data_IF_316822218993
#
_entry.id   IF_316822218993
#
_cell.length_a   1.000
_cell.length_b   1.000
_cell.length_c   1.000
_cell.angle_alpha   90.00
_cell.angle_beta   90.00
_cell.angle_gamma   90.00
#
_symmetry.space_group_name_H-M   'P 1'
#
loop_
_entity.id
_entity.type
_entity.pdbx_description
1 polymer ?
#
# COMPACT_ATOMS: atom_id res chain seq x y z
N UNK A 1 9.50 -5.24 15.16
CA UNK A 1 8.29 -6.24 16.27
C UNK A 1 8.16 -7.32 14.51
N UNK A 2 8.09 -8.94 14.65
CA UNK A 2 8.04 -9.93 14.05
C UNK A 2 6.56 -10.54 14.55
N UNK A 3 5.81 -11.05 13.06
CA UNK A 3 5.00 -11.95 13.54
C UNK A 3 4.22 -12.71 12.46
N UNK A 4 3.62 -13.65 12.16
CA UNK A 4 3.66 -14.68 11.21
C UNK A 4 2.08 -14.15 11.28
N UNK A 5 1.08 -14.27 10.71
CA UNK A 5 0.04 -13.01 10.13
C UNK A 5 -1.00 -14.41 8.61
N UNK A 6 -2.01 -15.35 8.54
CA UNK A 6 -2.36 -15.91 7.85
C UNK A 6 -1.06 -16.31 6.77
N UNK A 7 -0.48 -17.09 7.66
CA UNK A 7 0.81 -18.06 6.51
C UNK A 7 1.87 -16.37 5.84
N UNK A 8 1.55 -15.67 6.52
CA UNK A 8 2.83 -14.65 5.42
C UNK A 8 3.40 -14.24 6.59
N UNK A 9 4.70 -13.54 6.82
CA UNK A 9 5.77 -13.05 7.90
C UNK A 9 5.65 -11.10 7.85
N UNK A 10 5.41 -10.79 8.50
CA UNK A 10 5.19 -9.67 8.45
C UNK A 10 6.49 -8.98 9.78
N UNK A 11 7.58 -8.36 9.26
CA UNK A 11 8.45 -7.76 10.24
C UNK A 11 9.19 -6.16 9.79
N UNK A 12 8.78 -5.36 11.02
CA UNK A 12 9.45 -3.88 10.83
C UNK A 12 11.21 -3.71 10.55
N UNK A 13 11.56 -4.78 11.10
CA UNK A 13 13.48 -4.57 10.50
C UNK A 13 13.50 -4.86 9.24
N UNK A 14 12.61 -5.94 8.13
CA UNK A 14 12.91 -6.20 6.78
C UNK A 14 12.02 -5.10 5.93
N UNK A 15 10.98 -4.78 6.37
CA UNK A 15 10.03 -3.92 5.71
C UNK A 15 10.38 -2.44 5.62
N UNK A 16 10.39 -1.55 4.54
CA UNK A 16 10.35 0.37 4.44
C UNK A 16 9.20 0.79 5.62
N UNK A 17 9.34 1.66 6.38
CA UNK A 17 8.24 2.64 7.20
C UNK A 17 8.08 3.57 6.11
N UNK A 18 6.96 4.20 5.94
CA UNK A 18 6.62 4.86 4.86
C UNK A 18 6.32 6.27 5.37
N UNK A 19 5.21 6.42 6.54
CA UNK A 19 4.64 6.98 7.61
C UNK A 19 4.57 6.61 8.98
N UNK A 20 4.82 7.56 9.82
CA UNK A 20 3.85 7.23 11.34
C UNK A 20 3.17 8.51 12.31
N UNK A 21 2.03 8.47 12.78
CA UNK A 21 1.11 9.16 13.50
C UNK A 21 1.01 8.40 14.77
N UNK A 22 0.93 9.92 15.51
CA UNK A 22 0.47 9.39 16.87
C UNK A 22 -0.71 10.39 17.40
N UNK A 23 -1.65 10.21 18.32
CA UNK A 23 -2.52 10.83 18.69
C UNK A 23 -2.31 12.21 19.88
N UNK A 24 -1.18 12.36 20.03
CA UNK A 24 -0.60 13.50 20.34
C UNK A 24 -0.61 13.45 22.35
N UNK A 25 -1.04 11.93 22.62
CA UNK A 25 -1.66 11.92 24.38
C UNK A 25 -0.31 11.85 24.72
N UNK A 26 0.09 12.03 25.83
CA UNK A 26 1.73 11.86 26.87
C UNK A 26 1.72 9.91 26.33
N UNK A 27 2.42 9.31 26.22
CA UNK A 27 3.14 8.17 26.23
C UNK A 27 2.92 7.59 26.87
N UNK A 28 2.73 7.91 28.30
CA UNK A 28 2.19 7.41 29.41
C UNK A 28 0.35 7.04 29.86
N UNK A 29 0.26 7.94 28.91
CA UNK A 29 -1.38 7.57 28.95
C UNK A 29 -2.39 6.68 28.40
N UNK A 30 -3.26 6.41 29.13
CA UNK A 30 -4.04 5.22 28.84
C UNK A 30 -4.24 5.41 27.46
N UNK A 31 -4.42 6.35 27.13
CA UNK A 31 -4.71 6.31 25.68
C UNK A 31 -4.27 7.14 24.59
N UNK A 32 -2.89 6.91 24.92
CA UNK A 32 -2.16 6.85 23.84
C UNK A 32 -1.87 6.20 22.50
N UNK A 33 -2.37 6.55 21.60
CA UNK A 33 -2.16 5.80 19.69
C UNK A 33 -0.61 6.10 19.26
N UNK A 34 -0.01 5.53 18.80
CA UNK A 34 0.87 5.18 17.82
C UNK A 34 0.83 4.41 16.66
N UNK A 35 0.78 4.41 15.42
CA UNK A 35 0.62 4.09 14.36
C UNK A 35 1.70 4.25 13.18
N UNK A 36 2.27 2.76 12.80
CA UNK A 36 3.50 2.85 12.10
C UNK A 36 3.33 2.37 10.88
N UNK A 37 2.87 3.34 9.33
CA UNK A 37 2.44 2.55 8.07
C UNK A 37 4.40 1.37 7.55
N UNK A 38 4.27 0.58 7.23
CA UNK A 38 5.32 -0.23 6.33
C UNK A 38 4.40 -0.67 5.35
N UNK A 39 5.45 -1.07 4.23
CA UNK A 39 5.68 -1.47 2.99
C UNK A 39 6.33 -3.00 3.13
N UNK A 40 6.03 -3.92 2.55
CA UNK A 40 7.06 -5.25 2.61
C UNK A 40 7.66 -4.76 0.70
N UNK A 41 8.57 -5.53 1.09
CA UNK A 41 9.42 -5.71 -0.66
C UNK A 41 8.46 -6.39 -1.01
N UNK A 42 7.46 -7.12 -0.92
CA UNK A 42 6.69 -7.87 -1.58
C UNK A 42 5.38 -6.96 -2.36
N UNK A 43 5.33 -5.32 -1.40
CA UNK A 43 4.03 -4.69 -1.59
C UNK A 43 3.14 -4.39 -0.80
N UNK A 44 3.53 -5.65 -0.42
CA UNK A 44 2.01 -5.79 0.77
C UNK A 44 2.17 -4.90 1.86
N UNK A 45 1.19 -3.88 2.17
CA UNK A 45 0.93 -2.97 3.29
C UNK A 45 0.53 -3.26 5.08
N UNK A 46 1.22 -2.98 5.77
CA UNK A 46 0.48 -2.97 7.16
C UNK A 46 1.03 -1.92 8.55
N UNK A 47 -0.03 -1.88 9.36
CA UNK A 47 0.67 -0.99 10.31
C UNK A 47 1.04 -2.10 11.83
N UNK A 48 2.21 -1.36 12.17
CA UNK A 48 2.57 -1.38 13.65
C UNK A 48 1.82 -0.40 14.43
N UNK A 49 1.28 -0.80 15.04
CA UNK A 49 0.59 0.08 16.27
C UNK A 49 0.52 -0.58 17.26
N UNK A 50 0.89 0.57 18.37
CA UNK A 50 0.88 0.70 19.97
C UNK A 50 0.05 1.06 20.08
N UNK A 51 -1.03 1.25 20.95
CA UNK A 51 -1.71 1.94 22.15
C UNK A 51 -2.37 1.36 23.50
N UNK A 52 -2.34 2.59 24.49
CA UNK A 52 -2.46 2.22 26.16
C UNK A 52 -3.38 1.70 26.29
N UNK A 53 -3.59 0.92 27.57
CA UNK A 53 -4.76 0.13 28.42
C UNK A 53 -5.93 0.28 27.99
N UNK A 54 -6.05 1.66 27.32
CA UNK A 54 -7.61 2.37 27.08
C UNK A 54 -8.19 2.27 25.51
N UNK A 55 -7.12 1.54 24.83
CA UNK A 55 -7.31 1.72 23.26
C UNK A 55 -7.52 0.63 22.72
N UNK A 56 -8.11 0.69 20.62
CA UNK A 56 -8.44 -0.76 20.50
C UNK A 56 -7.20 -1.69 20.20
N UNK A 57 -5.86 -1.12 20.64
CA UNK A 57 -4.75 -2.02 20.57
C UNK A 57 -4.44 -2.57 22.04
N UNK A 58 -5.35 -2.67 23.28
CA UNK A 58 -5.27 -2.62 24.27
C UNK A 58 -4.99 -4.30 24.40
N UNK A 59 -4.12 -4.84 25.13
CA UNK A 59 -3.37 -6.16 25.49
C UNK A 59 -4.95 -6.99 26.76
N UNK A 60 -5.70 -8.06 27.17
CA UNK A 60 -6.67 -8.37 27.99
C UNK A 60 -5.32 -8.81 29.21
N UNK A 61 -5.05 -8.60 30.69
CA UNK A 61 -4.20 -9.23 31.23
C UNK A 61 -4.75 -9.62 32.29
N UNK A 62 -6.42 -10.01 32.47
CA UNK A 62 -6.76 -10.53 33.20
C UNK A 62 -8.42 -10.35 32.99
N UNK A 63 -8.59 -10.53 34.09
CA UNK A 63 -10.77 -10.12 34.57
C UNK A 63 -10.45 -8.85 34.62
N UNK A 64 -11.09 -8.11 33.64
CA UNK A 64 -11.53 -6.84 33.01
C UNK A 64 -10.14 -6.00 33.55
N UNK A 65 -9.20 -6.34 33.21
CA UNK A 65 -7.86 -5.83 33.35
C UNK A 65 -7.43 -5.96 32.17
N UNK A 66 -6.88 -4.37 31.06
CA UNK A 66 -6.16 -4.50 30.22
C UNK A 66 -4.90 -3.68 30.12
N UNK A 67 -4.00 -4.10 29.56
CA UNK A 67 -2.64 -3.15 29.08
C UNK A 67 -2.25 -2.87 28.07
N UNK A 68 -1.44 -1.72 27.66
CA UNK A 68 -0.94 -1.28 26.66
C UNK A 68 -0.20 -2.56 25.79
N UNK A 69 -1.19 -2.05 24.39
CA UNK A 69 -0.90 -3.81 23.32
C UNK A 69 -0.01 -2.86 22.40
N UNK A 70 0.80 -4.25 21.52
CA UNK A 70 1.64 -3.75 20.37
C UNK A 70 0.83 -5.11 19.25
N UNK A 71 0.47 -4.28 17.85
CA UNK A 71 0.23 -5.68 17.44
C UNK A 71 0.39 -4.86 15.62
N UNK A 72 0.31 -5.69 15.10
CA UNK A 72 0.51 -6.25 13.89
C UNK A 72 -0.76 -6.29 12.97
N UNK A 73 -1.04 -5.22 12.15
CA UNK A 73 -2.24 -5.44 11.32
C UNK A 73 -1.95 -5.18 9.61
N UNK A 74 -1.93 -6.76 9.01
CA UNK A 74 -2.11 -6.41 7.70
C UNK A 74 -3.37 -5.60 6.63
N UNK A 75 -2.86 -4.62 5.62
CA UNK A 75 -4.41 -4.08 5.38
C UNK A 75 -3.47 -4.12 3.85
N UNK A 76 -4.70 -3.91 2.85
CA UNK A 76 -4.44 -3.54 1.64
C UNK A 76 -3.87 -1.91 1.41
N UNK A 77 -4.08 -1.94 -0.06
CA UNK A 77 -3.34 -0.67 -0.57
C UNK A 77 -4.50 0.38 -0.26
N UNK A 78 -6.14 0.22 -0.23
CA UNK A 78 -6.80 1.64 -0.03
C UNK A 78 -7.18 1.45 1.14
N UNK A 79 -7.05 0.33 2.25
CA UNK A 79 -7.13 0.61 3.74
C UNK A 79 -5.60 1.63 3.88
N UNK A 80 -4.43 1.30 3.34
CA UNK A 80 -2.94 2.32 3.77
C UNK A 80 -3.62 3.50 2.97
N UNK A 81 -3.99 3.65 1.91
CA UNK A 81 -4.00 4.80 1.11
C UNK A 81 -4.84 6.10 2.23
N UNK A 82 -6.55 5.36 2.94
CA UNK A 82 -7.23 5.79 3.61
C UNK A 82 -6.27 6.10 4.56
N UNK A 83 -5.45 5.67 5.32
CA UNK A 83 -5.47 5.93 6.55
C UNK A 83 -4.45 6.89 6.69
N UNK A 84 -3.53 6.99 5.67
CA UNK A 84 -2.78 7.55 5.03
C UNK A 84 -3.49 9.54 4.81
N UNK A 85 -4.50 9.63 3.92
CA UNK A 85 -5.75 10.42 4.04
C UNK A 85 -6.19 10.79 5.41
N UNK A 86 -6.25 10.25 6.09
CA UNK A 86 -6.66 10.49 7.47
C UNK A 86 -5.81 11.28 8.55
N UNK A 87 -4.25 10.57 8.62
CA UNK A 87 -3.77 10.71 9.96
C UNK A 87 -2.79 11.65 9.46
N UNK A 88 -2.01 11.42 8.12
CA UNK A 88 -0.75 12.70 7.56
C UNK A 88 -0.97 13.91 6.68
N UNK A 89 -0.38 14.36 6.78
CA UNK A 89 -0.05 16.11 5.99
C UNK A 89 -0.43 15.79 4.51
N UNK A 90 -0.50 16.62 3.93
CA UNK A 90 -1.16 16.36 2.21
C UNK A 90 0.37 16.17 1.56
N UNK A 91 1.43 16.87 1.72
CA UNK A 91 2.72 16.79 1.59
C UNK A 91 3.49 15.13 1.68
N UNK A 92 3.16 14.18 2.79
CA UNK A 92 3.52 13.48 3.32
C UNK A 92 2.60 12.41 2.17
N UNK A 93 1.70 12.85 2.44
CA UNK A 93 0.39 11.80 1.58
C UNK A 93 0.84 11.45 0.61
N UNK A 94 1.21 12.54 -0.36
CA UNK A 94 1.45 13.04 -1.72
C UNK A 94 2.91 12.44 -2.06
N UNK A 95 3.61 12.22 -1.37
CA UNK A 95 4.90 11.44 -1.40
C UNK A 95 4.78 10.22 -1.60
N UNK A 96 3.93 9.43 -0.68
CA UNK A 96 3.54 7.94 -0.37
C UNK A 96 2.92 7.59 -1.47
N UNK A 97 1.58 8.24 -1.97
CA UNK A 97 0.37 8.21 -2.90
C UNK A 97 0.15 8.62 -3.63
N UNK A 98 0.85 10.19 -3.71
CA UNK A 98 0.72 10.89 -4.57
C UNK A 98 0.81 10.40 -6.10
N UNK A 99 0.43 10.12 -6.94
CA UNK A 99 0.19 10.41 -8.25
C UNK A 99 1.30 10.94 -8.80
N UNK A 100 2.09 11.87 -8.98
CA UNK A 100 2.80 12.64 -9.32
C UNK A 100 3.06 12.95 -10.91
N UNK A 101 1.89 13.29 -11.70
CA UNK A 101 1.80 13.31 -12.91
C UNK A 101 2.91 14.07 -13.60
N UNK A 102 4.22 15.10 -12.72
CA UNK A 102 4.89 15.90 -13.08
C UNK A 102 6.28 15.34 -12.43
N UNK A 103 6.46 14.07 -11.74
CA UNK A 103 7.60 13.32 -11.57
C UNK A 103 8.06 12.69 -13.32
N UNK A 104 9.15 13.38 -13.41
CA UNK A 104 9.81 12.53 -13.95
C UNK A 104 10.20 11.55 -13.22
N UNK A 105 9.70 10.68 -12.57
CA UNK A 105 9.81 9.33 -12.18
C UNK A 105 10.25 8.34 -12.76
N UNK A 106 11.73 8.84 -13.00
CA UNK A 106 12.56 7.25 -14.19
C UNK A 106 13.29 6.29 -13.42
N UNK A 107 11.94 5.91 -12.02
CA UNK A 107 12.39 4.75 -11.60
C UNK A 107 11.40 3.46 -12.59
N UNK A 108 11.61 3.12 -13.61
CA UNK A 108 11.21 1.85 -14.02
C UNK A 108 11.64 1.02 -13.27
N UNK A 109 10.47 0.02 -12.61
CA UNK A 109 10.11 -1.03 -12.28
C UNK A 109 10.16 -2.05 -12.96
N UNK A 110 10.95 -3.19 -13.25
CA UNK A 110 10.82 -4.30 -14.21
C UNK A 110 10.08 -5.36 -13.33
N UNK A 111 9.49 -5.25 -13.88
CA UNK A 111 8.20 -7.23 -13.40
C UNK A 111 8.39 -7.98 -14.26
N UNK A 112 8.79 -9.27 -13.72
CA UNK A 112 8.68 -10.70 -14.18
C UNK A 112 7.51 -11.19 -14.08
N UNK A 113 6.64 -11.74 -15.51
CA UNK A 113 5.59 -12.11 -15.81
C UNK A 113 5.54 -13.66 -16.23
N UNK A 114 5.20 -14.68 -16.50
CA UNK A 114 5.34 -15.79 -17.03
C UNK A 114 3.31 -15.73 -17.35
N UNK A 115 3.16 -16.34 -18.60
CA UNK A 115 2.42 -16.03 -19.75
C UNK A 115 2.02 -16.76 -20.33
N UNK A 116 0.76 -17.57 -20.71
CA UNK A 116 0.86 -18.75 -21.71
C UNK A 116 0.99 -18.53 -22.74
N UNK A 117 1.97 -18.87 -23.72
CA UNK A 117 2.55 -18.80 -24.91
C UNK A 117 1.40 -18.30 -25.86
N UNK A 118 -0.05 -19.17 -25.82
CA UNK A 118 -1.13 -18.26 -26.91
C UNK A 118 -1.13 -17.06 -26.60
N UNK A 119 -1.20 -16.63 -25.00
CA UNK A 119 -1.26 -15.03 -24.97
C UNK A 119 -0.44 -13.97 -25.50
N UNK A 120 1.31 -14.62 -24.99
CA UNK A 120 2.12 -13.64 -25.92
C UNK A 120 1.87 -13.68 -27.74
N UNK A 121 1.41 -14.91 -28.73
CA UNK A 121 1.44 -14.63 -29.85
C UNK A 121 -0.19 -14.11 -30.03
N UNK A 122 -0.99 -13.74 -29.12
CA UNK A 122 -2.41 -12.95 -29.56
C UNK A 122 -1.67 -11.60 -29.28
N UNK A 123 -1.20 -11.50 -28.44
CA UNK A 123 -0.42 -10.05 -28.06
C UNK A 123 0.50 -9.18 -29.41
N UNK A 124 1.22 -10.52 -29.82
CA UNK A 124 2.04 -9.97 -30.92
C UNK A 124 1.42 -9.89 -32.34
N UNK A 125 -0.05 -10.40 -32.77
CA UNK A 125 -0.76 -10.33 -33.75
C UNK A 125 -1.00 -9.27 -33.64
N UNK A 126 -1.80 -8.70 -32.40
CA UNK A 126 -2.16 -7.63 -31.98
C UNK A 126 -1.43 -6.40 -32.70
N UNK A 127 -0.40 -6.29 -32.24
CA UNK A 127 0.30 -5.09 -32.14
C UNK A 127 0.93 -5.12 -33.66
N UNK A 128 0.89 -5.85 -34.46
CA UNK A 128 1.37 -5.86 -35.42
C UNK A 128 0.06 -5.37 -37.14
N UNK A 129 -0.71 -5.34 -36.17
CA UNK A 129 -2.25 -4.68 -36.49
C UNK A 129 -2.43 -3.63 -36.32
N UNK A 130 -1.83 -3.12 -35.77
CA UNK A 130 -2.02 -1.66 -35.16
C UNK A 130 -1.19 -0.06 -35.26
N UNK A 131 -1.50 0.41 -36.24
CA UNK A 131 -0.72 1.35 -37.14
C UNK A 131 -0.48 2.51 -35.93
N UNK A 132 -0.78 2.29 -35.00
CA UNK A 132 -0.39 3.78 -33.95
C UNK A 132 1.11 3.25 -33.73
N UNK A 133 2.10 4.05 -33.82
CA UNK A 133 3.71 4.52 -34.09
C UNK A 133 3.84 4.23 -32.34
N UNK A 134 2.95 4.65 -31.53
CA UNK A 134 3.35 5.02 -29.98
C UNK A 134 3.07 3.16 -29.23
N UNK A 135 2.65 2.14 -29.80
CA UNK A 135 2.84 0.77 -29.06
C UNK A 135 3.23 0.07 -29.92
N UNK A 136 4.52 -0.18 -29.92
CA UNK A 136 5.87 -1.17 -30.83
C UNK A 136 6.10 -2.10 -30.16
N UNK A 137 5.78 -2.15 -28.58
CA UNK A 137 6.64 -3.45 -27.95
C UNK A 137 5.54 -3.98 -26.94
N UNK A 138 5.60 -5.16 -26.51
CA UNK A 138 4.60 -6.01 -25.62
C UNK A 138 4.44 -5.22 -23.93
N UNK A 139 5.66 -4.31 -23.52
CA UNK A 139 5.67 -3.26 -22.86
C UNK A 139 4.55 -2.46 -22.93
N UNK A 140 4.99 -1.59 -23.86
CA UNK A 140 4.01 -0.71 -24.16
C UNK A 140 2.60 -1.02 -24.33
N UNK A 141 2.39 -1.87 -25.06
CA UNK A 141 0.71 -2.38 -24.64
C UNK A 141 -0.03 -2.90 -23.50
N UNK A 142 1.23 -3.51 -23.04
CA UNK A 142 0.66 -3.80 -21.24
C UNK A 142 0.85 -2.67 -20.28
N UNK A 143 1.48 -1.29 -20.39
CA UNK A 143 1.16 -0.16 -19.60
C UNK A 143 0.12 0.74 -20.13
N UNK A 144 -0.25 0.57 -21.32
CA UNK A 144 -1.77 0.89 -21.96
C UNK A 144 -3.00 0.21 -21.69
N UNK A 145 -2.54 -0.82 -21.14
CA UNK A 145 -3.96 -1.78 -20.86
C UNK A 145 -3.90 -1.47 -19.14
N UNK A 146 -3.33 -1.28 -18.34
CA UNK A 146 -3.14 -0.87 -16.94
C UNK A 146 -2.98 0.58 -16.90
N UNK A 147 -2.87 1.56 -17.90
CA UNK A 147 -3.61 2.98 -17.69
C UNK A 147 -4.63 3.03 -17.88
N UNK A 148 -5.40 2.36 -18.66
CA UNK A 148 -7.05 2.37 -19.28
C UNK A 148 -7.73 2.13 -17.77
N UNK A 149 -6.87 0.95 -17.43
CA UNK A 149 -7.68 0.09 -16.22
C UNK A 149 -7.67 1.08 -15.02
N UNK A 150 -6.83 1.69 -14.59
CA UNK A 150 -6.62 2.49 -13.93
C UNK A 150 -6.96 4.24 -13.72
N UNK A 151 -7.46 4.75 -14.83
CA UNK A 151 -8.19 5.47 -15.55
C UNK A 151 -9.59 5.78 -15.37
N UNK A 152 -10.12 4.25 -15.44
CA UNK A 152 -11.54 3.84 -15.64
C UNK A 152 -12.42 4.17 -14.27
N UNK A 153 -11.94 4.22 -13.43
CA UNK A 153 -12.00 4.21 -11.90
C UNK A 153 -12.43 5.66 -11.50
N UNK A 154 -11.93 6.60 -11.83
CA UNK A 154 -11.86 8.28 -11.52
C UNK A 154 -13.11 8.67 -12.28
N UNK A 155 -14.25 8.02 -12.82
CA UNK A 155 -15.51 8.66 -13.55
C UNK A 155 -16.58 7.76 -13.01
N UNK A 156 -16.73 8.15 -11.62
CA UNK A 156 -18.30 8.25 -11.09
C UNK A 156 -18.44 8.93 -10.33
N UNK A 157 -17.56 9.79 -9.96
CA UNK A 157 -18.61 10.48 -8.52
C UNK A 157 -18.79 11.72 -8.91
N UNK A 158 -20.15 12.17 -9.10
CA UNK A 158 -20.89 13.01 -9.77
C UNK A 158 -22.46 12.72 -9.67
N UNK A 159 -23.33 12.69 -8.61
CA UNK A 159 -24.21 12.97 -7.70
C UNK A 159 -24.12 13.86 -6.81
#
# INVERSE_FOLDING_TARGET
MKKVIKNKLYNTQSATQLADWENGCPRMDPLYVKENLYIKKTGEYFIHAYGGAATQYAEQSGNNQFTAGEILLPITFEEAESWAKEKLQAEVYDKIFGINPDSENKEEVGIYLKIPAVLDKKMRFKLQREKDQKIKTIGNYIISLIKKDLNDDEGDDHE
#
